data_IF_029393596767
#
_entry.id   IF_029393596767
#
_cell.length_a   1.000
_cell.length_b   1.000
_cell.length_c   1.000
_cell.angle_alpha   90.00
_cell.angle_beta   90.00
_cell.angle_gamma   90.00
#
_symmetry.space_group_name_H-M   'P 1'
#
loop_
_entity.id
_entity.type
_entity.pdbx_description
1 polymer ?
#
# COMPACT_ATOMS: atom_id res chain seq x y z
N UNK A 1 -6.29 2.02 21.22
CA UNK A 1 -5.59 0.87 21.29
C UNK A 1 -4.09 1.13 21.32
N UNK A 2 -3.34 0.58 22.04
CA UNK A 2 -1.70 0.49 21.81
C UNK A 2 -1.08 0.54 20.38
N UNK A 3 -0.19 1.06 20.05
CA UNK A 3 0.79 0.55 19.42
C UNK A 3 1.49 -1.31 19.35
N UNK A 4 1.80 -1.46 20.22
CA UNK A 4 1.41 -2.88 19.96
C UNK A 4 0.46 -3.84 19.62
N UNK A 5 -0.66 -3.59 20.37
CA UNK A 5 -1.96 -3.97 19.82
C UNK A 5 -2.31 -4.07 18.40
N UNK A 6 -1.90 -2.44 17.58
CA UNK A 6 -2.28 -2.19 16.49
C UNK A 6 -1.25 -2.94 15.55
N UNK A 7 -0.24 -3.25 15.80
CA UNK A 7 0.89 -3.83 14.96
C UNK A 7 0.42 -5.41 14.90
N UNK A 8 0.14 -5.88 15.82
CA UNK A 8 -0.61 -7.31 16.23
C UNK A 8 -1.69 -7.79 15.22
N UNK A 9 -2.45 -6.74 15.40
CA UNK A 9 -4.09 -6.92 14.75
C UNK A 9 -3.45 -6.52 13.12
N UNK A 10 -2.77 -6.03 12.90
CA UNK A 10 -2.48 -5.67 11.67
C UNK A 10 -2.19 -6.37 10.70
N UNK A 11 -0.65 -7.02 11.68
CA UNK A 11 0.00 -8.84 11.50
C UNK A 11 -0.94 -9.87 10.85
N UNK A 12 -2.27 -10.33 12.20
CA UNK A 12 -3.01 -10.94 11.78
C UNK A 12 -4.01 -10.79 10.48
N UNK A 13 -4.52 -9.51 10.26
CA UNK A 13 -5.51 -9.08 9.09
C UNK A 13 -4.91 -9.77 7.87
N UNK A 14 -3.73 -9.56 8.00
CA UNK A 14 -2.42 -9.38 6.79
C UNK A 14 -2.85 -11.30 6.41
N UNK A 15 -2.36 -11.73 7.46
CA UNK A 15 -2.13 -13.66 7.40
C UNK A 15 -3.60 -13.95 7.02
N UNK A 16 -4.75 -13.83 7.63
CA UNK A 16 -5.94 -14.03 7.52
C UNK A 16 -6.68 -13.77 5.90
N UNK A 17 -6.28 -12.36 5.25
CA UNK A 17 -6.32 -12.37 4.15
C UNK A 17 -5.37 -13.34 2.97
N UNK A 18 -4.64 -13.62 3.47
CA UNK A 18 -3.65 -14.23 2.63
C UNK A 18 -3.62 -16.30 2.94
N UNK A 19 -4.86 -16.25 3.58
CA UNK A 19 -5.49 -17.94 4.10
C UNK A 19 -6.42 -17.97 3.00
N UNK A 20 -7.28 -16.47 3.42
CA UNK A 20 -8.51 -16.69 2.39
C UNK A 20 -8.20 -17.13 1.15
N UNK A 21 -7.26 -16.07 0.61
CA UNK A 21 -7.23 -16.34 -1.08
C UNK A 21 -6.40 -17.77 -1.02
N UNK A 22 -5.19 -18.05 -0.89
CA UNK A 22 -4.77 -18.95 -0.83
C UNK A 22 -5.90 -20.02 -0.86
N UNK A 23 -7.23 -20.01 0.44
CA UNK A 23 -8.40 -21.37 0.26
C UNK A 23 -9.21 -20.97 -0.66
N UNK A 24 -9.21 -20.19 -1.63
CA UNK A 24 -10.21 -20.13 -2.65
C UNK A 24 -9.50 -20.11 -4.03
N UNK A 25 -7.83 -20.28 -3.98
CA UNK A 25 -6.79 -20.38 -5.33
C UNK A 25 -7.09 -21.57 -4.82
N UNK A 26 -7.22 -22.54 -4.22
CA UNK A 26 -6.81 -24.12 -4.16
C UNK A 26 -8.25 -24.52 -4.47
N UNK A 27 -9.75 -23.84 -4.72
CA UNK A 27 -10.73 -24.11 -5.07
C UNK A 27 -10.58 -25.06 -6.30
N UNK A 28 -11.37 -26.66 -6.47
CA UNK A 28 -11.16 -27.25 -7.86
C UNK A 28 -11.96 -27.05 -9.33
N UNK A 29 -12.59 -25.46 -9.02
CA UNK A 29 -13.42 -25.06 -9.74
C UNK A 29 -12.51 -24.10 -10.44
N UNK A 30 -11.37 -23.81 -10.02
CA UNK A 30 -10.25 -23.06 -11.11
C UNK A 30 -9.52 -24.11 -12.11
N UNK A 31 -9.70 -23.80 -13.35
CA UNK A 31 -9.22 -24.82 -14.26
C UNK A 31 -8.71 -24.00 -15.33
N UNK A 32 -7.11 -23.81 -15.40
CA UNK A 32 -6.83 -25.57 -15.10
C UNK A 32 -6.06 -25.15 -13.67
N UNK A 33 -6.20 -25.77 -12.59
CA UNK A 33 -5.81 -25.96 -11.75
C UNK A 33 -4.38 -25.12 -11.45
N UNK A 34 -3.90 -24.44 -10.40
CA UNK A 34 -2.95 -23.62 -9.95
C UNK A 34 -2.07 -24.63 -9.21
N UNK A 35 -0.62 -24.61 -9.43
CA UNK A 35 0.08 -25.14 -8.38
C UNK A 35 -0.01 -24.49 -6.71
N UNK A 36 0.67 -25.53 -6.09
CA UNK A 36 0.58 -25.10 -4.59
C UNK A 36 2.17 -23.82 -4.73
N UNK A 37 2.86 -23.89 -5.75
CA UNK A 37 4.15 -22.83 -5.26
C UNK A 37 3.19 -21.70 -5.62
N UNK A 38 2.21 -21.43 -6.81
CA UNK A 38 1.70 -20.45 -7.33
C UNK A 38 0.84 -19.77 -6.27
N UNK A 39 -0.10 -20.49 -5.87
CA UNK A 39 -0.76 -20.43 -4.43
C UNK A 39 -0.05 -19.38 -3.22
N UNK A 40 0.70 -20.31 -3.21
CA UNK A 40 2.21 -19.42 -1.72
C UNK A 40 2.35 -18.42 -2.19
N UNK A 41 3.02 -18.46 -4.02
CA UNK A 41 3.65 -17.01 -4.35
C UNK A 41 2.26 -15.88 -3.98
N UNK A 42 0.97 -16.16 -4.51
CA UNK A 42 -0.26 -15.04 -4.26
C UNK A 42 -0.04 -14.95 -2.78
N UNK A 43 -0.32 -16.08 -1.94
CA UNK A 43 -0.49 -15.77 -0.22
C UNK A 43 0.79 -14.55 0.46
N UNK A 44 2.05 -15.04 0.00
CA UNK A 44 3.14 -14.21 0.05
C UNK A 44 3.06 -12.95 0.00
N UNK A 45 2.42 -12.29 -1.72
CA UNK A 45 2.22 -11.24 -1.73
C UNK A 45 1.07 -10.38 -0.95
N UNK A 46 0.07 -11.09 -0.58
CA UNK A 46 -1.10 -10.49 -0.19
C UNK A 46 -0.62 -10.09 1.39
N UNK A 47 0.28 -10.77 2.22
CA UNK A 47 1.25 -10.69 3.36
C UNK A 47 2.20 -9.05 3.02
N UNK A 48 2.30 -9.32 1.94
CA UNK A 48 3.31 -7.99 1.54
C UNK A 48 5.05 -8.31 1.97
N UNK A 49 5.61 -9.76 2.21
CA UNK A 49 6.56 -10.38 2.28
C UNK A 49 7.44 -9.83 1.63
N UNK A 50 8.94 -9.50 2.34
CA UNK A 50 9.86 -9.15 1.72
C UNK A 50 9.96 -7.93 0.55
N UNK A 51 8.71 -6.72 0.83
CA UNK A 51 8.82 -5.49 0.29
C UNK A 51 10.52 -4.85 0.01
N UNK A 52 11.03 -4.23 -0.73
CA UNK A 52 11.91 -3.83 -1.31
C UNK A 52 13.08 -4.79 -1.61
N UNK A 53 13.06 -6.39 -1.38
CA UNK A 53 13.82 -7.24 -1.62
C UNK A 53 13.04 -8.14 -3.00
N UNK A 54 12.01 -8.29 -2.57
CA UNK A 54 10.75 -9.07 -3.78
C UNK A 54 10.52 -7.81 -4.58
N UNK A 55 10.19 -8.12 -6.15
CA UNK A 55 10.05 -7.15 -7.17
C UNK A 55 8.55 -7.08 -7.30
N UNK A 56 7.74 -8.61 -6.99
CA UNK A 56 6.23 -8.28 -7.29
C UNK A 56 5.78 -7.51 -6.03
N UNK A 57 6.21 -8.00 -4.95
CA UNK A 57 5.81 -7.64 -3.84
C UNK A 57 6.14 -5.64 -3.84
N UNK A 58 7.37 -5.47 -3.96
CA UNK A 58 7.67 -3.85 -4.57
C UNK A 58 6.23 -3.33 -5.60
N UNK A 59 6.20 -3.89 -6.52
CA UNK A 59 5.28 -3.75 -7.26
C UNK A 59 3.57 -3.69 -6.75
N UNK A 60 3.21 -4.33 -6.01
CA UNK A 60 1.77 -4.41 -5.72
C UNK A 60 1.75 -3.21 -4.50
N UNK A 61 2.84 -2.85 -3.57
CA UNK A 61 2.88 -1.47 -3.16
C UNK A 61 2.83 -0.68 -3.74
N UNK A 62 3.87 -0.43 -4.70
CA UNK A 62 3.98 0.77 -5.16
C UNK A 62 2.43 1.20 -5.92
N UNK A 63 1.72 0.36 -6.52
CA UNK A 63 0.09 0.26 -6.85
C UNK A 63 -1.30 0.63 -6.04
N UNK A 64 -0.51 0.23 -4.96
CA UNK A 64 -1.18 0.22 -3.27
C UNK A 64 -1.51 1.71 -3.21
N UNK A 65 -0.06 2.26 -3.46
CA UNK A 65 0.29 3.80 -2.89
C UNK A 65 -0.03 5.42 -3.85
N UNK A 66 0.07 4.36 -5.24
CA UNK A 66 -0.30 4.93 -6.64
C UNK A 66 -2.05 5.09 -6.16
N UNK A 67 -2.62 3.90 -6.09
CA UNK A 67 -4.41 4.18 -5.91
C UNK A 67 -4.82 4.95 -5.23
N UNK A 68 -3.92 4.72 -3.39
CA UNK A 68 -4.37 5.65 -2.88
C UNK A 68 -4.31 7.85 -2.95
N UNK A 69 -3.30 7.78 -3.36
CA UNK A 69 -3.07 9.01 -3.97
C UNK A 69 -3.74 9.48 -4.66
N UNK A 70 -4.50 8.47 -6.07
CA UNK A 70 -5.06 8.83 -7.13
C UNK A 70 -6.85 9.16 -6.28
N UNK A 71 -7.29 7.61 -6.09
CA UNK A 71 -8.96 7.73 -5.71
C UNK A 71 -8.90 8.01 -3.98
N UNK A 72 -8.45 8.11 -3.02
CA UNK A 72 -8.52 8.01 -2.13
C UNK A 72 -7.77 9.35 -1.42
N UNK A 73 -7.13 10.12 -1.40
CA UNK A 73 -6.12 11.21 -1.27
C UNK A 73 -6.85 11.90 -0.42
N UNK A 74 -7.93 13.06 -1.19
CA UNK A 74 -8.23 14.19 -1.18
C UNK A 74 -9.52 13.68 -0.06
N UNK A 75 -10.73 12.98 -0.11
CA UNK A 75 -11.28 12.47 1.09
C UNK A 75 -10.70 12.13 2.55
N UNK A 76 -9.66 11.27 2.08
CA UNK A 76 -8.63 11.24 3.51
C UNK A 76 -7.90 12.31 4.04
N UNK A 77 -7.62 13.41 3.51
CA UNK A 77 -7.31 14.09 4.08
C UNK A 77 -8.41 15.17 4.80
N UNK A 78 -9.32 15.29 4.05
CA UNK A 78 -10.78 16.23 4.40
C UNK A 78 -11.35 15.74 5.70
N UNK A 79 -10.86 14.34 6.21
CA UNK A 79 -11.11 13.96 7.56
C UNK A 79 -10.79 14.67 8.70
N UNK A 80 -11.82 14.51 9.44
CA UNK A 80 -11.89 15.34 10.92
C UNK A 80 -10.70 15.25 12.50
N UNK A 81 -9.94 14.28 11.98
CA UNK A 81 -9.06 13.67 12.50
C UNK A 81 -7.63 13.97 12.10
N UNK A 82 -7.88 14.14 10.48
CA UNK A 82 -6.13 14.30 10.07
C UNK A 82 -5.94 15.62 9.74
N UNK A 83 -5.06 16.11 10.57
CA UNK A 83 -4.42 17.50 10.51
C UNK A 83 -3.38 17.59 9.40
N UNK A 84 -2.66 18.71 9.21
CA UNK A 84 -1.36 18.56 7.86
C UNK A 84 -0.49 17.95 8.06
N UNK A 85 -0.10 17.97 9.39
CA UNK A 85 1.31 17.54 9.86
C UNK A 85 0.42 15.61 10.00
N UNK A 86 0.20 15.18 10.42
CA UNK A 86 -0.30 14.21 10.02
C UNK A 86 -0.54 13.44 9.07
N UNK A 87 -1.10 14.41 8.06
CA UNK A 87 -1.41 14.05 6.42
C UNK A 87 0.21 14.00 6.08
N UNK A 88 0.66 14.78 6.34
CA UNK A 88 2.05 14.85 5.82
C UNK A 88 3.15 13.49 6.54
N UNK A 89 2.91 13.39 7.53
CA UNK A 89 3.26 11.93 8.22
C UNK A 89 3.08 10.79 7.55
N UNK A 90 2.08 10.89 7.25
CA UNK A 90 1.40 9.93 6.50
C UNK A 90 1.86 9.49 5.17
N UNK A 91 1.91 10.84 3.73
CA UNK A 91 2.67 10.54 2.56
C UNK A 91 3.98 10.44 2.82
N UNK A 92 4.43 10.97 3.97
CA UNK A 92 6.43 10.52 4.27
C UNK A 92 6.14 8.79 4.18
N UNK A 93 5.29 8.30 4.98
CA UNK A 93 5.08 6.77 5.43
C UNK A 93 4.99 6.17 3.80
N UNK A 94 4.20 6.68 2.97
CA UNK A 94 3.32 6.28 1.71
C UNK A 94 4.61 6.61 0.87
N UNK A 95 5.86 7.54 0.52
CA UNK A 95 6.91 7.79 -0.29
C UNK A 95 7.45 6.53 0.33
N UNK A 96 8.16 6.46 1.82
CA UNK A 96 9.18 5.52 1.89
C UNK A 96 8.97 3.82 1.68
N UNK A 97 7.98 3.97 0.83
CA UNK A 97 7.44 2.56 1.03
C UNK A 97 7.53 2.48 -0.84
N UNK A 98 7.44 3.40 -1.29
CA UNK A 98 7.31 3.17 -2.97
C UNK A 98 8.90 2.73 -3.37
N UNK A 99 9.20 2.08 -4.45
CA UNK A 99 10.35 2.62 -5.44
C UNK A 99 10.58 3.75 -5.96
N UNK A 100 11.71 4.16 -6.64
CA UNK A 100 11.93 5.00 -7.92
C UNK A 100 10.42 4.86 -9.30
N UNK A 101 10.35 4.11 -9.57
CA UNK A 101 9.48 3.93 -10.69
C UNK A 101 8.15 4.11 -9.78
N UNK A 102 7.83 4.15 -8.60
CA UNK A 102 6.67 4.45 -7.90
C UNK A 102 6.86 6.10 -7.23
N UNK A 103 7.88 6.40 -7.36
CA UNK A 103 8.29 7.84 -7.12
C UNK A 103 7.25 8.71 -8.66
N UNK A 104 7.73 8.42 -9.33
CA UNK A 104 7.84 9.04 -11.08
C UNK A 104 6.96 8.96 -11.41
N UNK A 105 5.84 7.78 -11.45
CA UNK A 105 4.18 7.74 -11.59
C UNK A 105 4.30 9.08 -10.85
N UNK A 106 4.03 8.70 -9.25
CA UNK A 106 3.51 9.51 -8.34
C UNK A 106 3.31 11.09 -9.02
N UNK A 107 4.80 11.49 -9.51
CA UNK A 107 4.47 12.97 -9.77
C UNK A 107 3.90 13.18 -11.43
N UNK A 108 3.77 12.56 -11.47
CA UNK A 108 2.80 12.68 -13.08
C UNK A 108 1.40 12.76 -12.86
N UNK A 109 1.08 12.22 -11.94
CA UNK A 109 -0.48 11.99 -11.56
C UNK A 109 -1.14 13.62 -11.40
N UNK A 110 -2.07 13.69 -12.18
CA UNK A 110 -3.37 14.72 -11.75
C UNK A 110 -3.88 14.84 -10.53
N UNK A 111 -3.23 15.01 -9.76
CA UNK A 111 -3.70 15.68 -8.55
C UNK A 111 -3.86 17.09 -8.52
N UNK A 112 -4.81 17.86 -7.16
CA UNK A 112 -5.18 18.76 -6.83
C UNK A 112 -3.72 19.59 -6.08
N UNK A 113 -4.34 20.83 -6.12
CA UNK A 113 -3.13 21.74 -5.76
C UNK A 113 -2.82 21.72 -4.39
N UNK A 114 -3.85 21.71 -3.45
CA UNK A 114 -3.45 20.75 -1.94
C UNK A 114 -2.81 19.86 -2.22
N UNK A 115 -3.04 18.68 -2.53
CA UNK A 115 -2.09 17.29 -2.79
C UNK A 115 -0.79 17.65 -3.22
N UNK A 116 -0.50 18.45 -4.04
CA UNK A 116 0.77 18.73 -4.41
C UNK A 116 1.65 19.47 -3.24
N UNK A 117 1.13 20.77 -2.88
CA UNK A 117 1.49 21.17 -1.68
C UNK A 117 1.72 20.34 -0.61
N UNK A 118 0.98 19.07 0.08
CA UNK A 118 1.27 18.38 0.70
C UNK A 118 2.41 17.39 1.05
N UNK A 119 2.26 17.16 -0.77
CA UNK A 119 3.64 15.77 -0.89
C UNK A 119 4.82 16.70 -0.94
N UNK A 120 4.96 17.98 -1.63
CA UNK A 120 6.41 19.04 -1.45
C UNK A 120 6.61 18.63 0.10
N UNK A 121 5.36 19.37 0.62
CA UNK A 121 6.01 19.28 2.23
C UNK A 121 6.31 18.13 2.49
N UNK A 122 5.93 17.13 2.13
CA UNK A 122 6.55 15.70 2.48
C UNK A 122 7.73 15.44 2.23
N UNK A 123 8.35 15.68 1.27
CA UNK A 123 9.24 15.54 0.61
C UNK A 123 10.92 16.47 1.10
N UNK A 124 10.53 17.33 1.98
CA UNK A 124 11.57 18.36 2.06
C UNK A 124 11.23 19.46 0.54
N UNK A 125 10.74 19.52 -0.15
CA UNK A 125 10.97 20.47 -1.01
C UNK A 125 10.84 21.60 -0.76
N UNK A 126 10.79 22.41 0.00
CA UNK A 126 10.21 24.26 0.80
C UNK A 126 10.88 24.94 -0.30
N UNK A 127 9.81 25.66 -1.52
CA UNK A 127 10.56 26.71 -2.06
C UNK A 127 10.05 28.14 -1.19
#
# INVERSE_FOLDING_TARGET
MTRPGYLTWRAKLKSQAAKQVAELLADASIQPPLSQEEIDRVAALVRKEDLKTDSDTQVLEDVACLVFLDEQFEDFEKRPDIDEEKMVGILRKTWGKMSPSGHALALQMHLSERAKILIEKALGVEK
#
